data_IF_750302350038
#
_entry.id   IF_750302350038
#
_cell.length_a   1.000
_cell.length_b   1.000
_cell.length_c   1.000
_cell.angle_alpha   90.00
_cell.angle_beta   90.00
_cell.angle_gamma   90.00
#
_symmetry.space_group_name_H-M   'P 1'
#
loop_
_entity.id
_entity.type
_entity.pdbx_description
1 polymer ?
#
# COMPACT_ATOMS: atom_id res chain seq x y z
N UNK A 1 -27.73 -10.19 -15.71
CA UNK A 1 -27.57 -11.02 -17.01
C UNK A 1 -28.24 -10.12 -17.76
N UNK A 2 -27.39 -8.90 -18.20
CA UNK A 2 -27.48 -7.71 -18.82
C UNK A 2 -26.16 -7.47 -19.16
N UNK A 3 -24.84 -8.08 -18.85
CA UNK A 3 -23.82 -7.20 -18.68
C UNK A 3 -22.68 -8.01 -19.48
N UNK A 4 -23.35 -9.61 -20.26
CA UNK A 4 -22.55 -10.11 -21.41
C UNK A 4 -22.83 -9.68 -22.77
N UNK A 5 -23.58 -8.52 -22.93
CA UNK A 5 -23.50 -8.26 -24.56
C UNK A 5 -22.77 -7.56 -25.20
N UNK A 6 -22.55 -6.63 -24.15
CA UNK A 6 -21.40 -5.37 -24.68
C UNK A 6 -19.66 -5.55 -25.10
N UNK A 7 -19.68 -6.53 -24.17
CA UNK A 7 -18.25 -7.22 -24.18
C UNK A 7 -17.95 -7.56 -26.60
N UNK A 8 -18.75 -8.31 -26.52
CA UNK A 8 -18.77 -9.15 -28.07
C UNK A 8 -18.89 -8.29 -29.05
N UNK A 9 -18.77 -6.72 -29.61
CA UNK A 9 -19.08 -6.01 -30.05
C UNK A 9 -17.68 -5.35 -30.64
N UNK A 10 -16.85 -5.02 -29.57
CA UNK A 10 -15.23 -4.57 -30.05
C UNK A 10 -14.40 -5.53 -30.72
N UNK A 11 -14.87 -6.02 -30.79
CA UNK A 11 -13.51 -7.28 -31.55
C UNK A 11 -13.59 -7.83 -32.77
N UNK A 12 -14.53 -7.24 -33.51
CA UNK A 12 -14.59 -7.68 -34.76
C UNK A 12 -14.68 -6.57 -35.78
N UNK A 13 -13.84 -4.97 -35.05
CA UNK A 13 -13.54 -3.78 -36.11
C UNK A 13 -12.16 -4.02 -37.10
N UNK A 14 -11.57 -4.73 -36.08
CA UNK A 14 -9.91 -4.92 -36.77
C UNK A 14 -9.62 -5.95 -37.47
N UNK A 15 -10.53 -6.50 -38.43
CA UNK A 15 -9.65 -7.43 -39.53
C UNK A 15 -10.67 -7.02 -40.95
N UNK A 16 -10.34 -6.81 -42.02
CA UNK A 16 -10.71 -7.11 -43.59
C UNK A 16 -11.39 -5.13 -44.06
N UNK A 17 -10.16 -4.45 -44.31
CA UNK A 17 -10.47 -3.16 -44.89
C UNK A 17 -10.65 -3.74 -46.33
N UNK A 18 -11.86 -4.19 -46.79
CA UNK A 18 -11.84 -4.00 -48.41
C UNK A 18 -13.26 -3.58 -48.90
N UNK A 19 -13.11 -2.60 -49.56
CA UNK A 19 -15.18 -2.43 -50.21
C UNK A 19 -15.83 -1.27 -49.49
N UNK A 20 -16.13 -0.09 -50.51
CA UNK A 20 -16.55 1.17 -50.18
C UNK A 20 -17.86 0.81 -50.81
N UNK A 21 -18.92 1.76 -50.27
CA UNK A 21 -20.46 2.34 -50.51
C UNK A 21 -21.20 1.29 -49.54
N UNK A 22 -21.19 1.82 -48.48
CA UNK A 22 -22.72 1.57 -47.68
C UNK A 22 -22.68 2.16 -46.18
N UNK A 23 -21.53 3.25 -45.49
CA UNK A 23 -21.69 3.07 -44.02
C UNK A 23 -22.58 4.51 -44.06
N UNK A 24 -23.14 5.46 -45.06
CA UNK A 24 -23.75 6.52 -44.82
C UNK A 24 -25.19 6.41 -44.22
N UNK A 25 -25.57 5.17 -45.14
CA UNK A 25 -26.50 3.97 -44.88
C UNK A 25 -26.92 3.76 -43.84
N UNK A 26 -26.18 2.99 -42.84
CA UNK A 26 -25.90 2.41 -41.89
C UNK A 26 -25.71 3.16 -40.93
N UNK A 27 -25.19 4.55 -40.68
CA UNK A 27 -25.58 5.20 -39.56
C UNK A 27 -26.48 6.37 -39.74
N UNK A 28 -27.37 6.55 -40.67
CA UNK A 28 -28.79 7.13 -40.87
C UNK A 28 -30.04 6.37 -39.87
N UNK A 29 -29.73 4.63 -40.55
CA UNK A 29 -30.61 3.95 -39.90
C UNK A 29 -29.97 3.70 -38.41
N UNK A 30 -29.54 4.16 -38.03
CA UNK A 30 -28.72 3.73 -36.90
C UNK A 30 -29.20 5.12 -35.96
N UNK A 31 -28.86 6.04 -36.61
CA UNK A 31 -29.64 7.82 -36.11
C UNK A 31 -31.14 7.66 -35.72
N UNK A 32 -31.85 7.30 -36.96
CA UNK A 32 -32.95 7.08 -36.51
C UNK A 32 -33.89 5.76 -35.87
N UNK A 33 -33.03 5.18 -35.48
CA UNK A 33 -33.34 3.97 -34.69
C UNK A 33 -32.80 4.79 -32.99
N UNK A 34 -31.80 5.26 -32.78
CA UNK A 34 -31.81 5.95 -31.14
C UNK A 34 -32.58 7.33 -31.23
N UNK A 35 -33.45 7.82 -32.39
CA UNK A 35 -33.89 9.38 -32.35
C UNK A 35 -35.52 7.96 -32.23
N UNK A 36 -35.84 7.23 -32.37
CA UNK A 36 -36.98 6.36 -32.15
C UNK A 36 -36.98 5.66 -30.60
N UNK A 37 -35.95 5.33 -30.27
CA UNK A 37 -35.94 5.24 -29.31
C UNK A 37 -35.90 5.96 -28.04
N UNK A 38 -35.92 7.15 -28.02
CA UNK A 38 -35.80 8.44 -27.15
C UNK A 38 -37.22 9.40 -26.88
N UNK A 39 -38.21 8.52 -27.78
CA UNK A 39 -40.22 9.20 -27.50
C UNK A 39 -40.47 8.21 -26.97
N UNK A 40 -40.81 8.44 -25.69
CA UNK A 40 -42.12 7.78 -24.92
C UNK A 40 -41.42 6.92 -23.77
N UNK A 41 -40.73 7.17 -23.07
CA UNK A 41 -40.74 6.55 -21.49
C UNK A 41 -41.37 7.70 -20.52
N UNK A 42 -42.40 6.70 -20.13
CA UNK A 42 -43.57 7.44 -18.90
C UNK A 42 -42.83 7.83 -17.98
N UNK A 43 -42.71 9.65 -17.68
CA UNK A 43 -42.68 10.02 -16.68
C UNK A 43 -43.23 9.83 -15.49
N UNK A 44 -43.23 8.01 -14.95
CA UNK A 44 -43.43 7.67 -13.80
C UNK A 44 -42.33 8.35 -12.62
N UNK A 45 -42.76 9.01 -11.86
CA UNK A 45 -42.35 9.09 -10.80
C UNK A 45 -41.24 8.27 -10.16
N UNK A 46 -39.92 8.53 -10.67
CA UNK A 46 -38.80 8.24 -9.28
C UNK A 46 -38.51 9.37 -8.61
N UNK A 47 -39.32 9.77 -7.13
CA UNK A 47 -38.54 10.33 -6.51
C UNK A 47 -37.27 10.21 -6.19
N UNK A 48 -36.33 10.86 -6.45
CA UNK A 48 -34.97 10.71 -6.30
C UNK A 48 -35.05 11.24 -5.00
N UNK A 49 -34.62 10.39 -3.84
CA UNK A 49 -34.27 10.25 -2.90
C UNK A 49 -33.26 11.50 -2.61
N UNK A 50 -33.32 12.66 -2.58
CA UNK A 50 -32.76 13.57 -2.45
C UNK A 50 -33.08 14.44 -0.90
N UNK A 51 -31.83 14.06 -0.29
CA UNK A 51 -32.46 14.42 0.94
C UNK A 51 -31.45 16.16 1.13
N UNK A 52 -32.18 17.00 1.80
CA UNK A 52 -31.25 18.29 2.09
C UNK A 52 -30.77 18.13 3.19
N UNK A 53 -29.41 19.07 2.85
CA UNK A 53 -28.61 18.78 4.32
C UNK A 53 -28.91 20.15 4.37
N UNK A 54 -28.45 20.87 4.18
CA UNK A 54 -28.36 22.81 4.51
C UNK A 54 -28.91 23.45 3.36
N UNK A 55 -29.05 24.65 3.29
CA UNK A 55 -29.99 25.56 2.69
C UNK A 55 -28.79 25.40 0.56
N UNK A 56 -27.35 25.10 1.12
CA UNK A 56 -26.20 24.66 0.35
C UNK A 56 -26.31 23.52 -0.52
N UNK A 57 -26.13 22.65 0.53
CA UNK A 57 -25.88 21.13 0.42
C UNK A 57 -27.05 19.92 0.15
N UNK A 58 -27.20 19.18 -0.88
CA UNK A 58 -28.19 18.31 -1.09
C UNK A 58 -27.01 16.61 -1.06
N UNK A 59 -27.83 15.67 -0.75
CA UNK A 59 -27.53 14.50 -0.40
C UNK A 59 -28.63 13.78 -1.71
N UNK A 60 -27.70 12.66 -2.07
CA UNK A 60 -28.53 11.45 -2.72
C UNK A 60 -28.26 10.21 -2.29
N UNK A 61 -29.14 9.64 -2.05
CA UNK A 61 -28.51 7.84 -2.28
C UNK A 61 -27.28 7.54 -2.76
N UNK A 62 -26.89 6.95 -3.25
CA UNK A 62 -25.66 6.99 -4.06
C UNK A 62 -25.66 5.64 -5.16
N UNK A 63 -24.79 5.18 -5.52
CA UNK A 63 -24.58 4.07 -6.50
C UNK A 63 -23.99 2.69 -5.95
N UNK A 64 -23.54 2.94 -4.64
CA UNK A 64 -23.26 1.77 -3.81
C UNK A 64 -24.12 1.56 -2.41
N UNK A 65 -24.81 0.32 -2.25
CA UNK A 65 -25.94 -0.70 -0.74
C UNK A 65 -25.35 0.83 0.02
N UNK A 66 -26.29 2.08 0.96
CA UNK A 66 -25.62 2.26 1.84
C UNK A 66 -25.15 3.60 1.16
N UNK A 67 -24.30 3.93 0.61
CA UNK A 67 -23.40 5.07 0.40
C UNK A 67 -24.46 6.41 0.32
N UNK A 68 -23.99 7.53 0.38
CA UNK A 68 -24.38 9.09 0.06
C UNK A 68 -23.36 9.40 -0.81
N UNK A 69 -23.89 10.06 -2.30
CA UNK A 69 -23.30 10.89 -3.17
C UNK A 69 -23.89 13.02 -2.53
N UNK A 70 -22.88 13.54 -2.14
CA UNK A 70 -23.22 14.73 -1.53
C UNK A 70 -22.94 15.78 -2.52
N UNK A 71 -23.61 16.95 -2.72
CA UNK A 71 -23.25 17.87 -3.61
C UNK A 71 -23.80 19.31 -3.59
N UNK A 72 -23.34 20.18 -4.10
CA UNK A 72 -23.75 21.44 -4.05
C UNK A 72 -25.19 21.69 -4.45
N UNK A 73 -26.01 22.53 -4.18
CA UNK A 73 -27.38 22.52 -4.97
C UNK A 73 -27.82 23.09 -6.12
N UNK A 74 -26.65 24.19 -6.22
CA UNK A 74 -25.98 25.35 -7.94
C UNK A 74 -25.19 24.72 -8.39
N UNK A 75 -24.84 23.36 -8.23
CA UNK A 75 -23.58 22.95 -8.97
C UNK A 75 -23.48 21.42 -9.26
N UNK A 76 -23.12 20.54 -10.25
CA UNK A 76 -23.17 19.30 -10.54
C UNK A 76 -21.88 18.56 -10.36
N UNK A 77 -21.24 19.24 -10.22
CA UNK A 77 -19.88 18.90 -9.41
C UNK A 77 -19.10 19.69 -8.32
N UNK A 78 -18.28 19.12 -7.68
CA UNK A 78 -17.72 18.00 -7.18
C UNK A 78 -18.28 17.08 -6.11
N UNK A 79 -18.32 15.71 -6.32
CA UNK A 79 -18.98 14.76 -6.03
C UNK A 79 -17.89 14.10 -4.29
N UNK A 80 -18.70 14.83 -3.44
CA UNK A 80 -18.37 13.77 -2.16
C UNK A 80 -19.20 12.97 -2.10
N UNK A 81 -18.31 11.47 -2.05
CA UNK A 81 -18.79 9.65 -1.63
C UNK A 81 -18.79 9.88 -0.63
N UNK A 82 -19.83 8.75 0.32
CA UNK A 82 -19.48 8.72 1.57
C UNK A 82 -20.00 7.65 1.79
N UNK A 83 -19.36 6.51 2.38
CA UNK A 83 -19.87 4.97 2.08
C UNK A 83 -20.62 4.71 3.67
N UNK A 84 -21.05 5.40 4.81
CA UNK A 84 -21.40 4.94 5.77
C UNK A 84 -23.05 5.18 5.59
N UNK A 85 -23.50 4.79 6.72
CA UNK A 85 -25.60 4.48 6.59
C UNK A 85 -26.23 6.26 7.33
N UNK A 86 -25.34 6.55 8.18
CA UNK A 86 -25.88 8.21 8.71
C UNK A 86 -24.75 8.94 8.24
N UNK A 87 -25.20 10.39 7.57
CA UNK A 87 -24.64 11.60 7.66
C UNK A 87 -24.64 12.47 9.02
N UNK A 88 -25.72 11.94 10.04
CA UNK A 88 -25.32 13.20 11.38
C UNK A 88 -24.48 12.81 12.43
N UNK A 89 -24.35 11.17 12.25
CA UNK A 89 -22.92 10.65 12.87
C UNK A 89 -22.04 10.36 12.49
N UNK A 90 -21.54 10.59 11.29
CA UNK A 90 -20.82 10.35 10.49
C UNK A 90 -20.33 8.28 10.30
N UNK A 91 -19.21 7.76 9.94
CA UNK A 91 -19.41 6.48 10.50
C UNK A 91 -18.92 6.33 11.97
N UNK A 92 -19.92 5.11 12.37
CA UNK A 92 -19.24 4.88 13.63
C UNK A 92 -18.43 3.98 13.82
N UNK A 93 -16.86 4.68 14.53
CA UNK A 93 -16.10 4.16 15.37
C UNK A 93 -16.83 3.06 16.74
N UNK A 94 -17.66 2.42 16.01
CA UNK A 94 -17.74 1.21 17.19
C UNK A 94 -16.94 1.38 18.22
N UNK A 95 -16.83 1.60 18.79
CA UNK A 95 -15.70 2.20 20.19
C UNK A 95 -14.83 1.09 20.20
N UNK A 96 -13.52 1.32 19.28
CA UNK A 96 -12.76 -0.09 19.27
C UNK A 96 -12.37 -0.18 20.33
N UNK A 97 -12.56 -1.31 21.16
CA UNK A 97 -12.48 -1.59 22.63
C UNK A 97 -10.97 -1.53 22.70
N UNK A 98 -10.26 -0.92 23.07
CA UNK A 98 -8.88 -1.11 23.86
C UNK A 98 -9.73 -2.64 24.38
N UNK A 99 -9.43 -3.47 23.92
CA UNK A 99 -10.37 -4.70 24.45
C UNK A 99 -8.91 -5.32 25.36
N UNK A 100 -8.75 -5.22 26.58
CA UNK A 100 -8.27 -6.31 26.76
C UNK A 100 -7.95 -6.97 26.42
N UNK A 101 -6.86 -7.75 25.52
CA UNK A 101 -6.09 -9.14 24.87
C UNK A 101 -7.06 -10.08 25.50
N UNK A 102 -7.83 -10.67 25.16
CA UNK A 102 -8.97 -12.50 25.67
C UNK A 102 -7.68 -13.09 24.88
N UNK A 103 -8.00 -13.95 25.51
CA UNK A 103 -6.63 -15.33 24.29
C UNK A 103 -7.33 -15.49 23.50
N UNK A 104 -7.08 -15.46 22.33
CA UNK A 104 -7.12 -16.30 20.85
C UNK A 104 -8.95 -16.20 20.14
N UNK A 105 -8.71 -14.87 19.66
CA UNK A 105 -9.78 -15.00 18.22
C UNK A 105 -9.09 -15.84 17.20
N UNK A 106 -7.91 -15.75 17.07
CA UNK A 106 -7.18 -15.91 15.61
C UNK A 106 -7.15 -17.74 15.65
N UNK A 107 -7.89 -18.12 15.20
CA UNK A 107 -7.64 -19.86 14.34
C UNK A 107 -6.38 -19.83 13.74
N UNK A 108 -5.79 -19.41 12.98
CA UNK A 108 -4.64 -19.77 12.95
C UNK A 108 -3.01 -19.81 13.92
N UNK A 109 -3.55 -19.30 15.45
CA UNK A 109 -2.79 -19.28 16.57
C UNK A 109 -1.13 -17.80 16.64
N UNK A 110 -1.71 -17.03 15.15
CA UNK A 110 -0.66 -15.98 15.45
C UNK A 110 -1.19 -15.15 16.65
N UNK A 111 0.45 -14.33 17.46
CA UNK A 111 0.20 -13.92 18.93
C UNK A 111 0.68 -12.45 18.79
N UNK A 112 1.37 -12.00 17.66
CA UNK A 112 1.66 -10.57 17.82
C UNK A 112 3.39 -10.67 18.01
N UNK A 113 4.18 -9.55 18.10
CA UNK A 113 5.74 -9.48 18.05
C UNK A 113 5.34 -9.45 19.84
N UNK A 114 4.60 -8.79 20.82
CA UNK A 114 4.65 -8.55 22.17
C UNK A 114 4.89 -10.23 22.37
N UNK A 115 4.54 -11.40 21.87
CA UNK A 115 4.31 -12.26 22.44
C UNK A 115 5.73 -13.32 22.66
N UNK A 116 6.50 -12.71 21.66
CA UNK A 116 8.09 -12.96 21.47
C UNK A 116 8.70 -12.53 22.43
N UNK A 117 8.62 -11.01 22.98
CA UNK A 117 9.26 -9.82 23.52
C UNK A 117 10.02 -10.23 25.31
N UNK A 118 9.23 -11.12 25.83
CA UNK A 118 9.78 -11.81 27.23
C UNK A 118 10.70 -12.58 27.17
N UNK A 119 11.25 -13.53 25.89
CA UNK A 119 12.27 -14.40 25.82
C UNK A 119 12.97 -13.95 24.56
N UNK A 120 12.79 -13.10 23.78
CA UNK A 120 13.64 -12.48 22.90
C UNK A 120 13.69 -11.01 22.54
N UNK A 121 14.30 -10.07 23.73
CA UNK A 121 13.77 -8.90 23.78
C UNK A 121 15.14 -8.14 23.45
N UNK A 122 16.08 -8.83 22.68
CA UNK A 122 16.93 -7.49 22.13
C UNK A 122 16.39 -7.87 20.42
N UNK A 123 15.88 -8.49 20.23
CA UNK A 123 15.11 -8.87 18.37
C UNK A 123 13.97 -8.03 18.49
N UNK A 124 13.66 -8.12 19.36
CA UNK A 124 12.18 -7.52 19.48
C UNK A 124 12.47 -5.72 19.56
N UNK A 125 13.24 -5.51 20.17
CA UNK A 125 13.45 -3.78 20.99
C UNK A 125 14.24 -3.37 19.98
N UNK A 126 14.98 -4.11 18.76
CA UNK A 126 15.29 -3.81 17.39
C UNK A 126 14.48 -3.97 16.34
N UNK A 127 13.52 -4.93 16.50
CA UNK A 127 12.67 -4.80 15.48
C UNK A 127 11.51 -3.21 15.30
N UNK A 128 11.18 -2.88 16.87
CA UNK A 128 10.18 -2.36 17.28
C UNK A 128 10.71 -1.20 16.06
N UNK A 129 11.55 -0.77 15.75
CA UNK A 129 12.67 0.37 15.36
C UNK A 129 12.24 0.20 13.77
N UNK A 130 12.36 -1.28 12.85
CA UNK A 130 12.10 -1.37 11.50
C UNK A 130 11.10 -0.43 11.09
N UNK A 131 11.31 -0.21 9.67
CA UNK A 131 10.42 0.14 8.92
C UNK A 131 8.76 -1.28 8.55
N UNK A 132 9.59 -1.88 9.08
CA UNK A 132 8.25 -3.41 8.68
C UNK A 132 7.47 -3.51 10.10
N UNK A 133 7.80 -3.26 11.01
CA UNK A 133 7.27 -3.26 12.55
C UNK A 133 5.77 -1.55 12.27
N UNK A 134 6.55 -0.38 11.83
CA UNK A 134 6.05 0.72 10.97
C UNK A 134 5.17 0.80 10.36
N UNK A 135 4.84 -0.50 9.68
CA UNK A 135 3.73 -0.63 8.33
C UNK A 135 2.56 -0.17 8.78
N UNK A 136 2.31 -0.47 9.83
CA UNK A 136 0.82 -0.49 10.25
C UNK A 136 0.89 -0.43 11.85
N UNK A 137 -0.27 0.37 12.08
CA UNK A 137 -0.66 0.30 13.54
C UNK A 137 -1.85 0.83 14.30
N UNK A 138 -2.59 0.76 14.61
CA UNK A 138 -3.61 1.46 15.55
C UNK A 138 -3.43 3.11 15.63
N UNK A 139 -4.12 3.91 15.10
CA UNK A 139 -3.63 5.20 15.68
C UNK A 139 -3.11 5.72 17.04
N UNK A 140 -2.51 6.35 17.12
CA UNK A 140 -1.97 7.25 18.01
C UNK A 140 -1.39 8.29 17.81
N UNK A 141 -1.72 9.22 18.63
CA UNK A 141 -1.88 10.63 18.43
C UNK A 141 -0.07 11.10 18.28
N UNK A 142 0.72 10.38 19.15
CA UNK A 142 2.16 10.29 19.20
C UNK A 142 2.79 10.01 17.79
N UNK A 143 2.18 9.09 17.03
CA UNK A 143 2.84 8.51 15.86
C UNK A 143 2.36 9.56 14.83
N UNK A 144 1.48 10.10 14.99
CA UNK A 144 1.07 10.79 13.55
C UNK A 144 2.32 11.65 13.00
N UNK A 145 2.67 11.96 11.61
CA UNK A 145 4.38 12.60 11.16
C UNK A 145 3.34 13.89 11.03
N UNK A 146 2.08 14.00 10.38
CA UNK A 146 1.42 15.48 10.20
C UNK A 146 1.07 16.30 11.10
N UNK A 147 0.56 17.32 10.61
CA UNK A 147 0.46 18.35 12.15
C UNK A 147 -1.18 18.13 12.28
N UNK A 148 -1.49 18.10 12.98
CA UNK A 148 -3.16 17.90 14.01
C UNK A 148 -3.09 18.93 14.69
N UNK A 149 -4.36 19.79 14.97
CA UNK A 149 -4.81 20.88 15.28
C UNK A 149 -3.74 22.14 15.20
N UNK A 150 -2.83 22.24 14.18
CA UNK A 150 -1.53 23.19 14.11
C UNK A 150 -1.48 23.68 12.82
N UNK A 151 -0.76 24.56 12.69
CA UNK A 151 -0.74 24.89 11.24
C UNK A 151 -0.15 23.89 10.36
N UNK A 152 -0.90 24.27 9.06
CA UNK A 152 -0.67 22.98 8.12
C UNK A 152 -1.41 21.49 8.06
N UNK A 153 -2.20 21.37 9.03
CA UNK A 153 -3.37 20.53 9.49
C UNK A 153 -4.48 20.33 8.03
N UNK A 154 -4.04 21.09 7.22
CA UNK A 154 -5.16 21.10 6.07
C UNK A 154 -4.48 20.87 4.96
N UNK A 155 -5.80 20.00 4.09
CA UNK A 155 -5.73 19.70 2.57
C UNK A 155 -6.61 20.53 1.95
N UNK A 156 -6.29 21.28 1.13
CA UNK A 156 -7.29 22.33 -0.15
C UNK A 156 -7.36 21.32 -1.11
N UNK A 157 -8.55 21.16 -1.63
CA UNK A 157 -9.02 20.85 -3.07
C UNK A 157 -9.06 21.50 -3.89
N UNK A 158 -9.04 21.30 -4.80
CA UNK A 158 -9.52 22.44 -6.22
C UNK A 158 -10.68 22.88 -5.90
N UNK A 159 -11.57 22.23 -5.39
CA UNK A 159 -12.49 23.30 -5.08
C UNK A 159 -12.83 23.91 -3.58
N UNK A 160 -12.77 25.49 -4.01
CA UNK A 160 -12.57 26.28 -2.56
C UNK A 160 -13.80 25.91 -1.63
N UNK A 161 -15.03 25.37 -1.49
CA UNK A 161 -16.01 25.22 -0.78
C UNK A 161 -15.22 23.90 0.02
N UNK A 162 -14.46 23.01 -0.66
CA UNK A 162 -13.88 21.76 0.48
C UNK A 162 -12.71 22.11 0.90
N UNK A 163 -13.01 21.64 2.16
CA UNK A 163 -11.65 21.77 3.07
C UNK A 163 -11.59 20.05 3.74
N UNK A 164 -10.88 19.40 4.22
CA UNK A 164 -10.30 19.07 4.63
C UNK A 164 -9.23 19.59 5.88
N UNK A 165 -9.37 18.92 7.05
CA UNK A 165 -8.95 19.54 7.96
C UNK A 165 -8.63 18.22 9.17
N UNK A 166 -7.19 18.25 9.47
CA UNK A 166 -7.17 17.18 10.49
C UNK A 166 -6.83 17.88 11.92
N UNK A 167 -7.77 17.35 12.86
CA UNK A 167 -8.02 17.36 14.17
C UNK A 167 -8.48 16.46 15.58
N UNK A 168 -7.96 16.91 16.46
CA UNK A 168 -8.67 15.84 17.55
C UNK A 168 -9.90 15.98 17.76
N UNK A 169 -10.67 15.06 17.97
CA UNK A 169 -11.92 14.65 18.19
C UNK A 169 -11.85 13.77 19.69
N UNK A 170 -12.37 14.70 21.20
CA UNK A 170 -11.73 13.59 22.28
C UNK A 170 -10.30 13.03 22.15
N UNK A 171 -10.55 11.51 22.38
CA UNK A 171 -8.87 10.69 22.14
C UNK A 171 -8.71 10.31 21.11
N UNK A 172 -9.43 10.67 19.59
CA UNK A 172 -9.35 10.36 18.52
C UNK A 172 -8.73 11.45 17.83
N UNK A 173 -7.92 11.36 16.32
CA UNK A 173 -8.11 12.02 15.34
C UNK A 173 -8.51 11.70 14.31
N UNK A 174 -9.44 12.71 13.89
CA UNK A 174 -10.68 12.67 12.53
C UNK A 174 -9.84 13.61 11.31
N UNK A 175 -10.54 13.27 10.29
CA UNK A 175 -10.27 14.10 9.14
C UNK A 175 -11.38 14.68 8.95
N UNK A 176 -11.99 15.78 9.59
CA UNK A 176 -13.01 17.01 9.36
C UNK A 176 -13.10 17.13 8.07
N UNK A 177 -14.37 16.65 6.83
CA UNK A 177 -14.76 17.06 5.69
C UNK A 177 -15.75 18.21 5.60
N UNK A 178 -15.32 19.71 5.22
CA UNK A 178 -16.30 20.28 5.12
C UNK A 178 -16.49 20.83 3.75
N UNK A 179 -18.20 20.99 3.11
CA UNK A 179 -18.41 21.17 2.27
C UNK A 179 -19.39 22.22 2.45
N UNK A 180 -18.87 23.21 1.91
CA UNK A 180 -19.71 24.56 2.45
C UNK A 180 -20.12 24.92 3.59
N UNK A 181 -21.23 24.86 3.88
CA UNK A 181 -22.23 24.79 5.29
C UNK A 181 -22.36 23.64 6.24
N UNK A 182 -21.75 22.51 5.40
CA UNK A 182 -22.00 20.88 5.71
C UNK A 182 -21.40 20.32 6.09
N UNK A 183 -20.82 19.41 7.16
CA UNK A 183 -19.30 19.37 7.14
C UNK A 183 -19.68 17.88 8.12
N UNK A 184 -18.67 16.65 8.09
CA UNK A 184 -18.36 15.39 8.94
C UNK A 184 -17.40 14.77 9.15
N UNK A 185 -17.16 14.51 10.45
CA UNK A 185 -15.72 13.70 10.83
C UNK A 185 -15.42 12.28 10.38
N UNK A 186 -14.77 12.08 9.66
CA UNK A 186 -14.63 10.80 9.47
C UNK A 186 -12.80 10.33 10.82
N UNK A 187 -13.47 9.50 11.42
CA UNK A 187 -12.16 8.97 12.19
C UNK A 187 -10.66 8.61 10.90
N UNK A 188 -9.69 8.38 11.92
CA UNK A 188 -8.50 8.02 11.35
C UNK A 188 -7.70 6.95 12.24
N UNK A 189 -8.23 5.57 12.03
CA UNK A 189 -8.37 4.88 13.26
C UNK A 189 -7.20 3.86 12.84
N UNK A 190 -6.51 3.48 11.81
CA UNK A 190 -4.85 3.01 12.04
C UNK A 190 -4.04 3.25 11.10
N UNK A 191 -3.08 3.93 11.20
CA UNK A 191 -1.90 4.19 10.05
C UNK A 191 -1.33 3.38 9.24
N UNK A 192 -1.12 3.60 8.49
CA UNK A 192 -0.26 2.47 6.97
C UNK A 192 0.96 3.22 6.43
N UNK A 193 1.97 2.58 6.55
CA UNK A 193 3.02 3.66 5.86
C UNK A 193 4.20 3.90 6.47
N UNK A 194 5.18 3.58 6.98
CA UNK A 194 6.79 3.66 8.20
C UNK A 194 7.13 4.99 7.93
N UNK A 195 6.25 5.77 7.32
CA UNK A 195 6.50 7.36 6.71
C UNK A 195 8.04 7.90 6.54
N UNK A 196 8.12 6.91 5.64
CA UNK A 196 9.43 7.05 4.91
C UNK A 196 9.14 8.22 3.58
N UNK A 197 7.95 7.64 3.57
CA UNK A 197 7.57 8.31 2.15
C UNK A 197 6.21 9.02 2.61
N UNK A 198 5.07 8.40 2.74
CA UNK A 198 3.88 8.63 3.73
C UNK A 198 3.40 8.24 4.67
N UNK A 199 2.63 8.49 5.47
CA UNK A 199 1.57 7.67 5.95
C UNK A 199 0.26 8.48 5.17
N UNK A 200 -0.41 7.15 5.35
CA UNK A 200 -1.96 6.98 4.77
C UNK A 200 -3.00 6.23 5.87
N UNK A 201 -3.87 6.46 5.68
CA UNK A 201 -5.15 5.95 7.19
C UNK A 201 -5.84 5.66 6.73
N UNK A 202 -6.57 4.34 7.62
CA UNK A 202 -7.94 3.78 7.30
C UNK A 202 -8.77 4.45 8.27
N UNK A 203 -9.88 3.81 8.13
CA UNK A 203 -10.88 4.09 9.38
C UNK A 203 -12.17 2.87 9.07
N UNK A 204 -12.56 2.69 10.19
CA UNK A 204 -13.72 1.89 10.21
C UNK A 204 -14.86 1.97 10.24
N UNK A 205 -16.24 1.40 9.58
CA UNK A 205 -17.26 2.11 9.74
C UNK A 205 -17.92 0.73 9.81
N UNK A 206 -18.15 0.17 10.81
CA UNK A 206 -18.85 -1.34 11.94
C UNK A 206 -17.51 -2.07 11.44
N UNK A 207 -17.69 -3.36 10.76
CA UNK A 207 -16.84 -3.97 10.60
C UNK A 207 -16.17 -4.09 9.26
N UNK A 208 -16.27 -2.35 8.57
CA UNK A 208 -15.54 -2.50 7.67
C UNK A 208 -14.36 -1.82 7.24
N UNK A 209 -13.68 -1.77 6.45
CA UNK A 209 -12.39 -1.05 6.56
C UNK A 209 -11.95 -0.08 4.74
N UNK A 210 -11.61 1.78 5.13
CA UNK A 210 -11.43 1.62 4.30
C UNK A 210 -10.34 2.95 4.22
N UNK A 211 -10.60 3.19 3.18
CA UNK A 211 -9.02 4.38 3.42
C UNK A 211 -9.61 5.82 3.68
N UNK A 212 -8.89 6.50 3.99
CA UNK A 212 -9.18 7.90 4.51
C UNK A 212 -8.52 8.82 3.22
N UNK A 213 -9.16 9.83 3.05
CA UNK A 213 -8.84 10.98 1.66
C UNK A 213 -7.46 11.17 2.14
N UNK A 214 -7.08 11.65 2.88
CA UNK A 214 -5.61 12.47 3.20
C UNK A 214 -4.82 11.30 3.94
N UNK A 215 -3.39 12.06 2.92
CA UNK A 215 -2.62 11.22 3.68
C UNK A 215 -1.77 12.09 3.85
N UNK A 216 0.23 12.53 4.89
CA UNK A 216 0.63 13.11 4.99
C UNK A 216 2.34 12.12 4.47
N UNK A 217 2.84 13.51 3.88
CA UNK A 217 4.33 13.20 2.28
C UNK A 217 5.12 13.09 3.75
N UNK A 218 5.78 12.50 3.96
CA UNK A 218 7.23 12.99 4.78
C UNK A 218 8.34 14.22 3.69
N UNK A 219 8.30 13.52 2.80
CA UNK A 219 9.06 15.06 1.63
C UNK A 219 9.08 16.09 1.47
N UNK A 220 7.56 16.19 0.77
CA UNK A 220 7.22 18.15 1.16
C UNK A 220 6.60 18.12 2.05
N UNK A 221 6.50 17.33 3.13
CA UNK A 221 5.94 17.73 4.61
C UNK A 221 4.60 18.75 4.79
N UNK A 222 3.15 17.42 3.63
CA UNK A 222 2.26 18.25 3.76
C UNK A 222 0.99 16.85 3.47
N UNK A 223 0.17 17.49 4.42
CA UNK A 223 -0.94 16.80 3.34
C UNK A 223 -1.69 16.39 2.14
N UNK A 224 -1.64 15.75 1.18
CA UNK A 224 -2.11 15.68 -0.04
C UNK A 224 -3.21 14.47 -0.15
N UNK A 225 -3.43 13.83 -1.16
CA UNK A 225 -4.55 13.17 -1.29
C UNK A 225 -3.97 11.90 -1.44
N UNK A 226 -4.59 10.98 -0.71
CA UNK A 226 -3.72 9.28 -0.41
C UNK A 226 -4.01 9.11 -2.23
N UNK A 227 -2.79 8.16 -2.38
CA UNK A 227 -2.54 7.37 -3.45
C UNK A 227 -3.90 6.80 -4.00
N UNK A 228 -4.37 7.04 -5.07
CA UNK A 228 -5.13 6.48 -6.56
C UNK A 228 -6.65 7.36 -5.67
N UNK A 229 -6.42 8.20 -5.37
CA UNK A 229 -7.63 9.49 -5.46
C UNK A 229 -7.36 10.51 -6.84
N UNK A 230 -8.35 10.95 -7.12
CA UNK A 230 -8.55 12.22 -7.97
C UNK A 230 -9.36 13.09 -7.09
N UNK A 231 -8.34 14.52 -7.03
CA UNK A 231 -9.19 16.02 -6.75
C UNK A 231 -10.58 15.82 -6.66
N UNK A 232 -10.50 16.25 -7.42
CA UNK A 232 -11.79 16.37 -8.09
C UNK A 232 -13.28 15.01 -7.43
N UNK A 233 -12.73 13.93 -7.35
CA UNK A 233 -13.96 13.04 -7.03
C UNK A 233 -13.37 12.56 -4.65
N UNK A 234 -13.61 13.50 -4.07
CA UNK A 234 -13.66 13.44 -2.64
C UNK A 234 -14.37 12.08 -2.85
N UNK A 235 -14.02 10.34 -2.43
CA UNK A 235 -14.68 9.53 -2.41
C UNK A 235 -13.99 8.74 -1.36
N UNK A 236 -14.85 8.24 -0.08
CA UNK A 236 -14.26 8.17 1.04
C UNK A 236 -15.09 6.57 0.57
N UNK A 237 -15.62 5.85 -0.19
CA UNK A 237 -15.81 4.81 -0.65
C UNK A 237 -14.84 3.79 -0.84
N UNK A 238 -13.24 4.35 -0.97
CA UNK A 238 -12.38 3.13 -1.22
C UNK A 238 -12.25 2.29 -0.37
N UNK A 239 -12.53 0.70 -0.21
CA UNK A 239 -12.62 0.11 0.42
C UNK A 239 -11.42 -0.78 0.56
N UNK A 240 -10.76 -1.45 1.51
CA UNK A 240 -9.06 -2.00 1.84
C UNK A 240 -9.89 -3.19 1.75
N UNK A 241 -9.14 -3.76 0.84
CA UNK A 241 -9.23 -5.30 0.51
C UNK A 241 -8.40 -6.23 1.50
N UNK A 242 -7.87 -7.04 1.29
CA UNK A 242 -7.71 -8.06 1.89
C UNK A 242 -5.84 -8.66 1.29
N UNK A 243 -5.39 -8.48 -0.01
CA UNK A 243 -5.06 -8.50 -0.89
C UNK A 243 -3.99 -7.21 -0.18
N UNK A 244 -4.73 -6.23 0.33
CA UNK A 244 -3.77 -4.82 0.56
C UNK A 244 -2.78 -5.24 1.79
N UNK A 245 -3.77 -5.77 2.61
CA UNK A 245 -3.18 -5.95 4.28
C UNK A 245 -2.41 -7.48 3.81
N UNK A 246 -2.45 -7.98 3.47
CA UNK A 246 -1.70 -8.90 3.13
C UNK A 246 -0.18 -8.81 3.12
N UNK A 247 0.27 -7.47 2.53
CA UNK A 247 1.45 -7.09 2.85
C UNK A 247 1.78 -5.79 3.42
N UNK A 248 0.74 -5.70 4.21
CA UNK A 248 1.01 -3.89 5.06
C UNK A 248 0.64 -4.58 6.28
N UNK A 249 0.22 -5.93 6.97
CA UNK A 249 0.12 -6.20 8.14
C UNK A 249 0.34 -7.82 8.58
N UNK A 250 0.51 -8.01 9.91
CA UNK A 250 0.94 -9.82 10.24
C UNK A 250 -0.49 -10.46 9.72
N UNK A 251 -1.49 -10.15 10.44
CA UNK A 251 -2.44 -10.73 9.80
C UNK A 251 -4.30 -10.10 10.59
N UNK A 252 -4.99 -10.31 10.10
CA UNK A 252 -6.65 -9.71 10.49
C UNK A 252 -7.50 -11.25 9.43
N UNK A 253 -8.48 -11.61 10.67
CA UNK A 253 -9.56 -12.26 10.13
C UNK A 253 -10.51 -11.20 9.21
N UNK A 254 -10.63 -11.82 7.78
CA UNK A 254 -11.72 -11.24 7.21
C UNK A 254 -13.07 -12.35 7.36
N UNK A 255 -14.61 -11.42 7.89
CA UNK A 255 -15.11 -12.35 8.01
C UNK A 255 -16.52 -12.24 6.56
N UNK A 256 -16.34 -11.19 5.94
CA UNK A 256 -16.85 -11.17 4.16
C UNK A 256 -16.42 -10.29 3.62
N UNK A 257 -16.03 -10.75 2.30
CA UNK A 257 -15.94 -9.99 1.19
C UNK A 257 -15.92 -9.05 0.77
N UNK A 258 -15.89 -8.12 0.20
CA UNK A 258 -14.35 -7.07 -0.21
C UNK A 258 -13.81 -7.16 0.92
N UNK A 259 -14.48 -6.48 2.24
CA UNK A 259 -13.94 -5.50 3.21
C UNK A 259 -14.34 -5.68 4.73
N UNK A 260 -14.89 -6.77 5.42
CA UNK A 260 -15.82 -7.05 6.37
C UNK A 260 -14.45 -7.81 7.32
N UNK A 261 -14.28 -7.29 8.19
CA UNK A 261 -12.99 -8.10 9.40
C UNK A 261 -13.42 -8.04 10.56
N UNK A 262 -12.94 -8.91 11.53
CA UNK A 262 -12.52 -8.87 12.72
C UNK A 262 -11.85 -7.80 13.45
N UNK A 263 -12.22 -6.50 13.67
CA UNK A 263 -10.89 -5.51 14.17
C UNK A 263 -10.56 -6.02 15.17
N UNK A 264 -10.96 -7.06 16.49
CA UNK A 264 -9.76 -7.59 17.67
C UNK A 264 -8.93 -8.47 16.85
N UNK A 265 -8.92 -8.99 16.06
CA UNK A 265 -8.30 -10.55 15.73
C UNK A 265 -7.11 -9.12 14.73
N UNK A 266 -6.43 -8.24 14.56
CA UNK A 266 -5.84 -7.86 13.91
C UNK A 266 -4.56 -7.56 14.58
N UNK A 267 -2.85 -7.79 14.25
CA UNK A 267 -1.71 -7.67 14.14
C UNK A 267 -1.02 -7.12 13.52
N UNK A 268 -1.03 -5.94 13.41
CA UNK A 268 -0.02 -4.60 13.22
C UNK A 268 1.36 -4.50 12.63
N UNK A 269 2.02 -4.07 12.00
CA UNK A 269 3.11 -4.32 11.21
C UNK A 269 3.24 -5.75 10.33
N UNK A 270 4.44 -5.93 9.78
CA UNK A 270 4.91 -6.73 9.30
C UNK A 270 6.03 -7.58 10.43
N UNK A 271 5.10 -7.97 11.82
CA UNK A 271 5.60 -8.79 12.52
C UNK A 271 6.51 -10.38 12.28
N UNK A 272 7.00 -10.50 13.38
CA UNK A 272 7.91 -12.18 13.34
C UNK A 272 7.10 -13.09 12.87
N UNK A 273 5.84 -13.19 13.05
CA UNK A 273 4.94 -14.29 12.73
C UNK A 273 4.72 -14.07 10.85
N UNK A 274 5.25 -12.95 10.41
CA UNK A 274 4.74 -13.35 8.96
C UNK A 274 6.47 -13.61 8.02
N UNK A 275 7.49 -13.97 8.60
CA UNK A 275 8.14 -14.58 8.25
C UNK A 275 9.18 -15.75 8.79
N UNK A 276 8.19 -15.80 10.20
CA UNK A 276 8.73 -16.96 11.21
C UNK A 276 7.46 -18.20 11.59
N UNK A 277 6.21 -17.66 11.09
CA UNK A 277 5.13 -18.53 10.85
C UNK A 277 4.08 -18.24 12.40
N UNK A 278 2.93 -18.59 12.40
CA UNK A 278 2.19 -18.78 13.63
C UNK A 278 3.21 -19.03 15.16
N UNK A 279 2.94 -18.10 15.97
CA UNK A 279 4.13 -18.63 17.29
C UNK A 279 3.30 -19.19 18.20
N UNK A 280 2.08 -19.42 18.09
CA UNK A 280 1.07 -20.26 19.24
C UNK A 280 1.40 -21.70 19.99
N UNK A 281 2.26 -22.60 18.52
CA UNK A 281 2.69 -23.74 19.33
C UNK A 281 4.25 -23.63 19.92
N UNK A 282 4.49 -22.60 19.35
CA UNK A 282 6.12 -22.75 20.11
C UNK A 282 6.08 -21.90 21.26
N UNK A 283 5.66 -20.59 21.47
CA UNK A 283 5.51 -19.95 22.99
C UNK A 283 4.97 -20.98 23.87
N UNK A 284 3.88 -22.41 23.45
CA UNK A 284 3.46 -22.95 24.56
C UNK A 284 3.88 -24.21 24.83
N UNK A 285 4.76 -24.64 24.03
CA UNK A 285 6.34 -25.56 24.37
C UNK A 285 7.08 -24.99 25.25
N UNK A 286 7.91 -23.95 24.73
CA UNK A 286 8.72 -23.30 25.36
C UNK A 286 8.44 -22.74 27.06
N UNK A 287 7.28 -22.43 26.94
CA UNK A 287 6.63 -21.76 28.58
C UNK A 287 6.56 -22.73 29.03
N UNK A 288 6.21 -24.20 28.71
CA UNK A 288 6.31 -25.80 29.65
C UNK A 288 8.05 -26.02 29.63
N UNK A 289 8.91 -25.83 28.65
CA UNK A 289 9.94 -26.51 28.18
C UNK A 289 11.04 -25.14 28.60
N UNK A 290 11.31 -24.76 29.71
CA UNK A 290 11.89 -23.54 29.48
C UNK A 290 13.66 -23.18 29.51
N UNK A 291 13.73 -24.74 29.98
CA UNK A 291 14.93 -25.16 30.08
C UNK A 291 15.76 -25.74 28.40
N UNK A 292 14.72 -25.68 26.94
CA UNK A 292 15.05 -25.94 26.45
C UNK A 292 15.13 -24.90 25.75
N UNK A 293 16.41 -25.05 24.61
CA UNK A 293 17.38 -23.80 24.12
C UNK A 293 16.85 -23.66 22.21
N UNK A 294 16.48 -25.04 21.84
CA UNK A 294 16.33 -25.64 20.44
C UNK A 294 14.94 -25.13 19.94
N UNK A 295 14.95 -24.16 19.01
CA UNK A 295 13.82 -23.75 18.59
C UNK A 295 12.56 -25.36 18.69
N UNK A 296 11.65 -25.02 18.67
CA UNK A 296 10.67 -25.99 18.23
C UNK A 296 9.18 -24.95 17.72
N UNK A 297 8.65 -25.92 16.79
CA UNK A 297 7.68 -25.38 16.29
C UNK A 297 6.94 -23.94 16.21
N UNK A 298 8.22 -23.92 14.98
CA UNK A 298 8.48 -21.90 14.22
C UNK A 298 9.08 -22.05 13.40
N UNK A 299 9.43 -21.75 12.68
CA UNK A 299 10.20 -22.13 11.13
C UNK A 299 11.61 -20.79 11.47
N UNK A 300 12.88 -21.48 11.15
CA UNK A 300 14.15 -20.55 11.22
C UNK A 300 14.34 -20.52 9.75
N UNK A 301 13.90 -19.39 9.15
CA UNK A 301 14.02 -18.85 7.88
C UNK A 301 15.51 -19.34 7.43
N UNK A 302 16.93 -19.09 8.14
CA UNK A 302 18.00 -19.35 7.62
C UNK A 302 18.38 -20.97 7.58
N UNK A 303 17.38 -21.66 7.83
CA UNK A 303 17.54 -23.45 7.75
C UNK A 303 16.83 -23.60 6.51
N UNK A 304 16.11 -22.62 5.85
CA UNK A 304 15.38 -23.02 4.54
C UNK A 304 16.36 -22.74 3.07
N UNK A 305 15.54 -23.68 2.06
CA UNK A 305 16.71 -23.93 1.05
C UNK A 305 16.63 -21.95 0.68
N UNK A 306 17.43 -21.30 -0.11
CA UNK A 306 17.72 -20.24 -1.02
C UNK A 306 16.07 -19.79 -1.39
N UNK A 307 15.76 -20.58 -2.02
CA UNK A 307 13.95 -20.01 -2.76
C UNK A 307 12.99 -19.96 -1.86
N UNK A 308 13.05 -20.67 -0.75
CA UNK A 308 11.98 -20.64 0.45
C UNK A 308 12.50 -19.93 1.42
N UNK A 309 13.42 -19.04 1.15
CA UNK A 309 13.89 -17.89 1.66
C UNK A 309 13.33 -16.56 1.08
N UNK A 310 13.99 -16.45 0.10
CA UNK A 310 13.28 -15.74 -0.95
C UNK A 310 11.66 -14.91 -1.01
N UNK A 311 11.26 -16.65 -0.92
CA UNK A 311 9.65 -16.85 -0.69
C UNK A 311 9.14 -15.69 0.07
N UNK A 312 9.76 -15.88 1.36
CA UNK A 312 9.55 -14.95 2.55
C UNK A 312 9.42 -13.94 2.10
N UNK A 313 10.19 -13.14 1.09
CA UNK A 313 10.36 -11.90 0.92
C UNK A 313 9.52 -11.26 0.07
N UNK A 314 9.46 -12.52 -1.32
CA UNK A 314 8.61 -12.47 -2.29
C UNK A 314 7.25 -11.90 -1.90
N UNK A 315 6.50 -12.26 -0.50
CA UNK A 315 4.95 -12.44 -0.23
C UNK A 315 5.50 -10.75 -0.66
N UNK A 316 5.71 -9.88 -0.87
CA UNK A 316 5.32 -8.34 -0.42
C UNK A 316 6.41 -7.99 -1.99
N UNK A 317 7.82 -8.20 -1.41
CA UNK A 317 8.75 -7.96 -2.99
C UNK A 317 9.01 -8.27 -3.77
N UNK A 318 7.77 -9.37 -4.50
CA UNK A 318 8.05 -9.93 -5.88
C UNK A 318 7.32 -9.22 -6.98
N UNK A 319 6.32 -8.19 -6.57
CA UNK A 319 5.75 -7.55 -7.54
C UNK A 319 4.71 -8.42 -7.92
N UNK A 320 4.29 -9.55 -7.52
CA UNK A 320 2.84 -9.92 -7.72
C UNK A 320 1.73 -9.58 -6.64
N UNK A 321 0.56 -8.50 -7.22
CA UNK A 321 -0.38 -8.70 -6.93
C UNK A 321 -1.95 -9.82 -7.02
N UNK A 322 -1.44 -10.53 -8.07
CA UNK A 322 -2.52 -11.46 -8.69
C UNK A 322 -2.68 -12.77 -7.84
N UNK A 323 -2.99 -13.13 -6.93
CA UNK A 323 -3.55 -14.13 -5.81
C UNK A 323 -4.02 -15.63 -6.59
N UNK A 324 -4.13 -16.50 -6.07
CA UNK A 324 -4.37 -18.05 -6.52
C UNK A 324 -4.65 -18.80 -5.07
N UNK A 325 -4.46 -18.15 -4.35
CA UNK A 325 -4.91 -18.70 -2.93
C UNK A 325 -5.35 -17.49 -1.83
N UNK A 326 -6.53 -18.05 -0.76
CA UNK A 326 -6.96 -16.78 0.29
C UNK A 326 -5.43 -15.82 0.68
N UNK A 327 -5.43 -14.44 0.76
CA UNK A 327 -4.68 -14.09 1.32
C UNK A 327 -4.17 -14.32 3.14
N UNK A 328 -3.01 -14.16 3.57
CA UNK A 328 -2.43 -15.16 4.55
C UNK A 328 -2.35 -16.59 4.48
N UNK A 329 -2.53 -17.19 3.29
CA UNK A 329 -2.39 -18.53 3.56
C UNK A 329 -1.45 -19.25 3.45
N UNK A 330 -0.37 -18.28 2.43
CA UNK A 330 0.69 -18.73 2.83
C UNK A 330 1.49 -18.95 3.98
N UNK A 331 2.33 -19.81 4.41
CA UNK A 331 3.55 -20.21 5.24
C UNK A 331 5.10 -20.14 4.98
N UNK A 332 5.55 -19.81 5.90
CA UNK A 332 7.22 -19.72 5.48
C UNK A 332 7.89 -21.14 5.29
N UNK A 333 8.70 -21.09 3.85
CA UNK A 333 9.02 -22.78 3.79
C UNK A 333 7.89 -23.41 2.44
N UNK A 334 6.99 -22.60 2.53
CA UNK A 334 6.11 -22.89 1.22
C UNK A 334 6.73 -22.17 -0.19
N UNK A 335 5.83 -22.83 -1.24
CA UNK A 335 6.27 -22.31 -2.62
C UNK A 335 5.42 -21.34 -2.66
N UNK A 336 6.01 -19.86 -3.05
CA UNK A 336 5.08 -18.42 -2.92
C UNK A 336 4.37 -19.20 -4.42
N UNK A 337 4.68 -19.45 -5.61
CA UNK A 337 4.34 -19.75 -6.95
C UNK A 337 2.81 -20.43 -6.99
N UNK A 338 2.63 -21.12 -5.81
CA UNK A 338 1.44 -21.93 -5.55
C UNK A 338 0.33 -20.94 -4.27
N UNK A 339 0.54 -19.65 -4.05
CA UNK A 339 -0.21 -18.53 -3.41
C UNK A 339 -0.28 -17.49 -4.89
N UNK A 340 0.62 -16.98 -5.26
CA UNK A 340 0.85 -16.01 -6.48
C UNK A 340 0.94 -16.23 -7.70
N UNK A 341 0.46 -15.38 -8.49
CA UNK A 341 0.82 -15.47 -9.71
C UNK A 341 1.90 -14.82 -9.90
N UNK A 342 3.02 -15.35 -10.22
CA UNK A 342 4.21 -14.56 -10.30
C UNK A 342 3.97 -13.99 -11.34
N UNK A 343 4.06 -12.62 -11.64
CA UNK A 343 4.89 -11.66 -12.67
C UNK A 343 5.87 -11.98 -13.39
N UNK A 344 5.76 -12.90 -14.95
CA UNK A 344 6.59 -13.34 -15.94
C UNK A 344 7.57 -12.67 -15.71
N UNK A 345 9.07 -13.55 -16.06
CA UNK A 345 10.24 -12.97 -16.09
C UNK A 345 10.54 -12.01 -17.21
N UNK A 346 9.84 -11.41 -17.74
CA UNK A 346 9.91 -10.13 -18.56
C UNK A 346 10.22 -9.16 -18.00
N UNK A 347 11.18 -9.15 -17.49
CA UNK A 347 12.08 -8.03 -15.91
C UNK A 347 12.91 -6.86 -16.93
N UNK A 348 12.60 -6.68 -18.17
CA UNK A 348 13.11 -5.64 -18.76
C UNK A 348 11.95 -4.34 -19.00
N UNK A 349 10.85 -4.63 -18.66
CA UNK A 349 10.05 -3.34 -19.35
C UNK A 349 8.81 -3.03 -18.16
N UNK A 350 8.88 -3.33 -16.88
CA UNK A 350 8.20 -3.20 -15.47
C UNK A 350 8.30 -2.09 -14.91
N UNK A 351 9.79 -1.48 -15.27
CA UNK A 351 9.89 -0.13 -14.57
C UNK A 351 10.47 -0.84 -12.94
N UNK A 352 10.84 0.04 -12.11
CA UNK A 352 11.28 0.18 -10.74
C UNK A 352 10.11 0.26 -9.80
N UNK A 353 9.96 -0.32 -9.11
CA UNK A 353 8.16 -0.70 -8.02
C UNK A 353 8.91 -0.34 -6.57
N UNK A 354 8.03 -0.08 -5.81
CA UNK A 354 8.06 0.05 -4.75
C UNK A 354 7.95 -1.76 -3.93
N UNK A 355 7.46 -2.79 -4.63
CA UNK A 355 7.22 -4.19 -4.55
C UNK A 355 7.98 -5.03 -5.09
N UNK A 356 8.65 -4.37 -6.39
CA UNK A 356 9.68 -5.64 -7.45
C UNK A 356 10.95 -5.82 -6.83
N UNK A 357 11.40 -5.85 -5.52
CA UNK A 357 13.22 -5.38 -5.59
C UNK A 357 13.94 -7.01 -5.70
N UNK A 358 12.82 -8.33 -5.61
CA UNK A 358 13.39 -9.84 -5.70
C UNK A 358 13.39 -10.21 -7.16
N UNK A 359 12.80 -9.41 -8.19
CA UNK A 359 12.33 -9.25 -9.54
C UNK A 359 14.22 -8.77 -9.75
N UNK A 360 13.84 -7.55 -9.28
CA UNK A 360 14.86 -6.71 -9.69
C UNK A 360 16.97 -7.53 -9.41
N UNK A 361 16.74 -7.75 -8.41
CA UNK A 361 18.02 -8.18 -7.59
C UNK A 361 18.13 -9.50 -8.50
N UNK A 362 17.17 -10.67 -9.02
CA UNK A 362 17.10 -11.86 -9.76
C UNK A 362 17.75 -11.13 -11.23
N UNK A 363 17.83 -10.44 -11.69
CA UNK A 363 18.35 -9.50 -12.65
C UNK A 363 20.29 -9.59 -12.56
N UNK A 364 20.58 -9.29 -11.30
CA UNK A 364 22.05 -8.97 -10.93
C UNK A 364 22.91 -10.32 -11.23
N UNK A 365 23.76 -9.94 -12.28
CA UNK A 365 25.46 -11.43 -12.38
C UNK A 365 25.68 -11.79 -10.95
N UNK A 366 26.05 -11.01 -10.07
CA UNK A 366 25.97 -11.33 -8.68
C UNK A 366 25.48 -11.91 -8.15
N UNK A 367 23.81 -11.97 -7.71
CA UNK A 367 22.75 -12.78 -7.61
C UNK A 367 22.91 -13.87 -8.32
N UNK A 368 22.53 -14.08 -9.73
CA UNK A 368 22.77 -15.20 -10.19
C UNK A 368 23.95 -16.29 -10.30
N UNK A 369 25.49 -15.85 -9.83
CA UNK A 369 26.73 -16.70 -9.72
C UNK A 369 26.69 -16.94 -7.85
N UNK A 370 25.78 -16.92 -7.15
CA UNK A 370 25.98 -17.03 -5.30
C UNK A 370 24.71 -17.19 -5.20
N UNK A 371 24.82 -18.24 -3.91
CA UNK A 371 23.65 -18.41 -3.08
C UNK A 371 23.03 -17.28 -1.99
N UNK A 372 23.32 -16.12 -2.61
CA UNK A 372 22.84 -15.22 -1.51
C UNK A 372 21.33 -14.70 -1.56
N UNK A 373 21.06 -14.03 -0.58
CA UNK A 373 19.39 -13.85 -0.18
C UNK A 373 19.05 -12.85 -0.07
N UNK A 374 17.66 -12.13 0.44
CA UNK A 374 18.25 -10.75 1.24
C UNK A 374 18.54 -10.06 2.30
N UNK A 375 18.65 -11.30 2.96
CA UNK A 375 19.44 -11.56 4.53
C UNK A 375 20.73 -11.29 4.61
N UNK A 376 21.24 -11.99 3.57
CA UNK A 376 22.84 -11.60 3.04
C UNK A 376 23.48 -10.03 3.51
N UNK A 377 22.44 -9.25 2.88
CA UNK A 377 22.81 -7.74 3.27
C UNK A 377 21.75 -6.69 3.69
N UNK A 378 20.18 -7.23 4.35
CA UNK A 378 19.46 -6.84 5.23
C UNK A 378 19.51 -7.52 6.25
N UNK A 379 19.22 -6.92 7.88
CA UNK A 379 19.07 -7.19 8.84
C UNK A 379 17.52 -7.23 9.21
N UNK A 380 16.28 -7.99 8.86
CA UNK A 380 15.23 -7.54 9.41
C UNK A 380 14.15 -7.27 10.57
N UNK A 381 15.75 -7.75 11.59
CA UNK A 381 15.27 -7.02 12.85
C UNK A 381 15.86 -6.05 13.73
N UNK A 382 16.81 -5.78 12.83
CA UNK A 382 17.38 -3.98 13.76
C UNK A 382 17.20 -3.20 12.36
N UNK A 383 17.12 -1.53 12.42
CA UNK A 383 16.70 -0.77 11.38
C UNK A 383 18.32 0.16 11.54
N UNK A 384 18.60 -0.66 9.79
CA UNK A 384 19.75 -0.16 9.22
C UNK A 384 19.66 1.01 8.24
N UNK A 385 18.94 1.80 7.51
CA UNK A 385 18.13 2.44 7.29
C UNK A 385 19.05 3.45 6.95
N UNK A 386 20.00 3.66 5.89
CA UNK A 386 20.77 5.39 6.19
C UNK A 386 22.43 4.68 6.67
N UNK A 387 22.49 3.47 7.33
CA UNK A 387 23.66 2.91 7.50
C UNK A 387 24.69 2.61 6.19
N UNK A 388 25.23 3.62 5.91
CA UNK A 388 25.77 3.50 4.61
C UNK A 388 27.28 2.15 5.15
N UNK A 389 27.73 2.09 6.05
CA UNK A 389 29.26 1.27 6.39
C UNK A 389 28.19 -0.19 6.90
N UNK A 390 27.39 -0.16 7.11
CA UNK A 390 26.74 -1.72 6.67
C UNK A 390 26.77 -2.31 5.92
N UNK A 391 25.78 -1.22 4.90
CA UNK A 391 25.87 -1.69 3.40
C UNK A 391 27.05 -2.45 2.73
N UNK A 392 27.70 -0.94 2.61
CA UNK A 392 29.01 -1.29 1.74
C UNK A 392 29.82 -2.82 2.25
N UNK A 393 29.42 -3.08 3.75
CA UNK A 393 30.33 -4.59 4.22
C UNK A 393 29.73 -5.69 3.57
N UNK A 394 28.08 -5.38 3.09
CA UNK A 394 27.58 -6.58 2.35
C UNK A 394 28.35 -6.71 0.75
N UNK A 395 28.45 -5.69 0.62
CA UNK A 395 29.18 -6.02 -0.58
C UNK A 395 30.41 -6.71 -0.41
N UNK A 396 31.22 -6.02 0.91
CA UNK A 396 32.70 -6.14 0.68
C UNK A 396 32.73 -7.79 1.37
N UNK A 397 31.78 -8.47 1.35
CA UNK A 397 31.86 -9.92 2.03
C UNK A 397 32.33 -10.81 0.94
N UNK A 398 31.78 -10.34 -0.63
CA UNK A 398 32.04 -10.94 -1.82
C UNK A 398 33.08 -10.01 -2.89
N UNK A 399 33.11 -9.18 -2.54
CA UNK A 399 33.81 -8.12 -3.47
C UNK A 399 35.30 -7.03 -2.66
N UNK A 400 36.48 -7.42 -3.84
CA UNK A 400 37.39 -6.44 -3.19
C UNK A 400 37.25 -4.96 -3.39
N UNK A 401 37.20 -4.15 -3.14
CA UNK A 401 37.16 -2.80 -3.25
C UNK A 401 38.07 -2.28 -4.29
N UNK A 402 39.55 -3.39 -3.92
CA UNK A 402 40.24 -2.50 -4.67
C UNK A 402 40.00 -2.69 -6.33
N UNK A 403 39.06 -3.74 -6.54
CA UNK A 403 39.04 -4.13 -7.91
C UNK A 403 38.05 -3.63 -8.37
N UNK A 404 37.84 -2.25 -7.86
CA UNK A 404 36.63 -1.54 -8.26
C UNK A 404 37.53 -0.64 -9.72
N UNK A 405 37.06 -1.19 -10.67
CA UNK A 405 37.85 -0.08 -12.11
C UNK A 405 37.68 1.36 -11.90
N UNK A 406 37.36 2.25 -11.70
CA UNK A 406 36.62 3.56 -11.18
C UNK A 406 37.48 4.30 -9.92
N UNK A 407 37.74 3.34 -9.03
CA UNK A 407 38.90 3.84 -7.67
C UNK A 407 39.40 4.81 -7.95
N UNK A 408 40.50 4.55 -8.93
CA UNK A 408 41.52 5.47 -9.02
C UNK A 408 41.20 7.13 -9.60
N UNK A 409 39.62 7.05 -10.27
CA UNK A 409 38.97 8.38 -10.51
C UNK A 409 38.01 9.10 -9.61
N UNK A 410 37.93 8.13 -8.52
CA UNK A 410 36.93 8.62 -7.33
C UNK A 410 37.63 9.56 -5.96
N UNK A 411 36.60 10.41 -5.92
CA UNK A 411 37.56 11.06 -4.56
C UNK A 411 36.98 9.65 -3.52
N UNK A 412 37.82 10.08 -2.13
CA UNK A 412 38.35 9.08 -1.14
C UNK A 412 36.73 8.80 -0.93
N UNK A 413 35.31 10.02 -0.58
CA UNK A 413 34.39 9.84 0.26
C UNK A 413 33.37 8.80 -0.43
N UNK A 414 33.63 8.83 -2.18
CA UNK A 414 32.47 8.01 -2.97
C UNK A 414 33.27 6.68 -3.55
N UNK A 415 34.22 6.75 -3.59
CA UNK A 415 34.99 4.96 -3.50
C UNK A 415 34.52 4.22 -2.80
N UNK A 416 34.34 4.28 -0.88
CA UNK A 416 33.14 3.42 -0.44
C UNK A 416 31.87 3.47 -0.74
N UNK A 417 31.28 4.64 -1.07
CA UNK A 417 29.66 4.50 -1.43
C UNK A 417 29.19 3.31 -2.81
N UNK A 418 29.84 1.96 -2.43
CA UNK A 418 29.06 0.98 -3.40
C UNK A 418 27.43 1.58 -3.69
N UNK A 419 26.63 1.57 -3.11
CA UNK A 419 25.03 1.63 -3.65
C UNK A 419 25.19 2.63 -4.11
N UNK A 420 25.36 4.17 -4.13
CA UNK A 420 25.27 4.95 -5.48
C UNK A 420 25.71 4.72 -6.61
N UNK A 421 26.68 4.42 -6.84
CA UNK A 421 27.33 3.62 -8.54
C UNK A 421 26.03 2.45 -8.82
N UNK A 422 26.23 1.60 -7.96
CA UNK A 422 26.11 0.15 -8.53
C UNK A 422 24.21 -0.10 -7.98
N UNK A 423 23.44 0.28 -7.63
CA UNK A 423 22.32 0.57 -7.29
C UNK A 423 21.68 2.08 -7.31
N UNK A 424 21.69 2.38 -8.46
CA UNK A 424 21.13 3.77 -9.00
C UNK A 424 19.99 3.79 -8.29
N UNK A 425 19.37 5.36 -7.24
CA UNK A 425 18.19 5.88 -7.44
C UNK A 425 17.30 5.98 -8.54
N UNK A 426 16.41 5.70 -8.93
CA UNK A 426 15.49 6.06 -10.31
C UNK A 426 14.70 6.26 -9.65
N UNK A 427 13.56 7.21 -10.40
CA UNK A 427 12.44 7.34 -9.84
C UNK A 427 11.29 5.95 -10.58
N UNK A 428 10.45 5.91 -9.16
CA UNK A 428 9.23 4.82 -9.21
C UNK A 428 8.39 5.24 -10.53
N UNK A 429 8.77 4.15 -12.06
CA UNK A 429 6.92 4.30 -12.15
C UNK A 429 5.42 3.77 -11.79
N UNK A 430 4.65 5.17 -11.53
CA UNK A 430 3.11 5.15 -11.00
C UNK A 430 3.24 4.28 -9.67
N UNK A 431 3.07 4.29 -8.59
CA UNK A 431 2.37 3.22 -7.40
C UNK A 431 1.15 2.52 -8.20
N UNK A 432 1.80 1.50 -8.78
CA UNK A 432 0.22 0.26 -9.47
C UNK A 432 -0.69 1.50 -10.43
N UNK A 433 -0.24 2.74 -11.10
CA UNK A 433 -1.15 3.31 -11.75
C UNK A 433 -1.58 4.36 -10.58
N UNK A 434 -1.27 4.91 -9.72
CA UNK A 434 -1.98 5.68 -8.69
C UNK A 434 -0.97 7.13 -8.76
N UNK A 435 -1.67 8.04 -9.52
CA UNK A 435 -0.93 9.73 -9.57
C UNK A 435 -0.80 10.00 -8.59
N UNK A 436 0.48 10.55 -8.01
CA UNK A 436 1.56 10.93 -6.56
C UNK A 436 1.11 12.70 -6.92
N UNK A 437 0.31 12.70 -7.53
CA UNK A 437 -0.46 14.53 -7.46
C UNK A 437 1.19 15.16 -8.15
N UNK A 438 1.54 14.23 -8.65
CA UNK A 438 3.27 15.16 -9.53
C UNK A 438 4.35 15.17 -8.62
N UNK A 439 4.10 14.49 -7.45
CA UNK A 439 5.49 14.37 -6.70
C UNK A 439 6.35 12.65 -7.34
N UNK A 440 7.36 13.34 -7.33
CA UNK A 440 8.87 12.24 -7.56
C UNK A 440 9.08 11.33 -6.93
N UNK A 441 8.82 10.44 -6.39
CA UNK A 441 9.66 8.89 -5.79
C UNK A 441 10.42 8.37 -5.94
N UNK A 442 11.54 8.32 -5.49
CA UNK A 442 13.02 7.33 -5.70
C UNK A 442 13.03 6.65 -4.79
N UNK A 443 13.66 5.23 -5.68
CA UNK A 443 14.39 4.33 -4.77
C UNK A 443 15.49 3.78 -5.36
N UNK A 444 16.10 2.93 -4.63
CA UNK A 444 17.59 2.57 -5.04
C UNK A 444 17.05 1.03 -5.71
N UNK A 445 17.35 1.30 -7.06
CA UNK A 445 17.62 -0.14 -7.88
C UNK A 445 18.24 -1.60 -7.18
N UNK A 446 17.26 -2.35 -7.08
CA UNK A 446 18.00 -3.68 -6.65
C UNK A 446 18.30 -4.28 -7.91
N UNK A 447 18.20 -4.26 -9.01
CA UNK A 447 19.45 -4.71 -9.97
C UNK A 447 20.63 -4.00 -9.67
N UNK A 448 21.97 -4.63 -9.43
CA UNK A 448 22.74 -4.00 -8.99
C UNK A 448 23.87 -5.01 -10.20
N UNK A 449 24.67 -3.86 -10.39
CA UNK A 449 25.67 -3.84 -11.99
C UNK A 449 26.27 -2.90 -12.11
N UNK A 450 27.16 -2.83 -12.81
CA UNK A 450 27.98 -1.87 -13.67
C UNK A 450 27.66 -0.79 -14.43
N UNK A 451 26.32 0.35 -14.14
CA UNK A 451 26.19 1.28 -14.80
C UNK A 451 27.31 2.34 -15.06
N UNK A 452 27.83 1.91 -16.48
CA UNK A 452 28.69 2.82 -16.85
C UNK A 452 28.67 4.32 -16.96
N UNK A 453 27.63 4.65 -17.37
CA UNK A 453 26.83 6.13 -17.77
C UNK A 453 26.52 6.66 -16.15
N UNK A 454 25.73 6.14 -15.11
CA UNK A 454 25.30 6.55 -14.06
C UNK A 454 26.25 6.60 -13.68
N UNK A 455 27.78 5.93 -13.31
CA UNK A 455 28.97 5.49 -12.52
C UNK A 455 29.75 6.82 -12.62
N UNK A 456 29.78 7.30 -13.92
CA UNK A 456 30.45 8.25 -14.18
C UNK A 456 29.81 10.20 -13.91
N UNK A 457 28.36 9.90 -14.12
CA UNK A 457 27.26 11.29 -13.77
C UNK A 457 27.49 11.23 -12.63
N UNK A 458 27.29 10.46 -11.23
CA UNK A 458 27.85 10.16 -9.56
C UNK A 458 29.28 11.23 -9.81
N UNK A 459 30.15 10.29 -10.36
CA UNK A 459 31.19 11.04 -10.28
C UNK A 459 32.11 12.10 -10.61
N UNK A 460 31.10 12.98 -11.99
CA UNK A 460 31.22 14.13 -12.06
C UNK A 460 30.75 15.09 -11.50
N UNK A 461 29.28 14.70 -10.81
CA UNK A 461 28.82 15.47 -9.89
C UNK A 461 29.89 16.07 -8.58
N UNK A 462 29.92 14.47 -7.95
CA UNK A 462 31.04 14.87 -6.78
C UNK A 462 32.23 15.10 -7.11
N UNK A 463 33.00 15.33 -8.36
CA UNK A 463 34.01 16.32 -8.46
C UNK A 463 33.51 18.00 -8.55
N UNK A 464 32.58 18.05 -9.49
CA UNK A 464 32.03 19.77 -9.50
C UNK A 464 31.56 19.92 -8.18
N UNK A 465 30.86 19.22 -7.37
CA UNK A 465 30.82 19.68 -5.64
C UNK A 465 32.10 20.25 -5.10
N UNK A 466 32.89 19.51 -4.91
CA UNK A 466 34.11 19.90 -4.60
C UNK A 466 34.71 21.37 -4.92
N UNK A 467 34.50 21.89 -5.70
CA UNK A 467 35.03 23.18 -6.41
C UNK A 467 34.24 24.09 -5.73
#
# INVERSE_FOLDING_TARGET
MIAAVIAGLCLTAAYVATQSEDESELVEKLSRKMDAASSTLPKSQQKSDVVRLTPRVVAQKGVIPGSWVLQKDDQPRPRLVLPFSSLENGPSSSDVVQADVPESVNSDGFLGAEACATCHQDRHRGFLLTAHNMTSSTADPDRFLGPVDSQGNELKSSDPDLTLTIQKEGDSIVQQVSLSDWSVDVPMDVITGSGKVAQTFLYWDEDRLFQSFASYFSGPEQWLTSPGFEDLDVNFGRVIRTECLECHITYIEQTEAPNHYQPSSAIWGISCERCHGPGKSHVDFHTTNPDSKTAQHIVQPNELSRERQLDICGQCHSGSFDFKKPAFSFRPGDDISEFHHTLKPDFDDSGIHTSNQLARLRMSDCFQSSEMTCTDCHDPHVAKRGDEAFFRRACLNCHDAEHCGMRPELPVSLADQCVQCHMPSTEIDDLAGMKLQGLTLSMADHFIRVDREHAKQVRDQATDSTK
#
